data_IF_244451883407
#
_entry.id   IF_244451883407
#
_cell.length_a   1.000
_cell.length_b   1.000
_cell.length_c   1.000
_cell.angle_alpha   90.00
_cell.angle_beta   90.00
_cell.angle_gamma   90.00
#
_symmetry.space_group_name_H-M   'P 1'
#
loop_
_entity.id
_entity.type
_entity.pdbx_description
1 polymer ?
#
# COMPACT_ATOMS: atom_id res chain seq x y z
N UNK A 1 -8.92 2.68 49.11
CA UNK A 1 -9.31 2.32 47.97
C UNK A 1 -8.46 2.79 47.15
N UNK A 2 -7.74 1.68 46.38
CA UNK A 2 -6.52 2.26 45.51
C UNK A 2 -6.89 2.85 44.05
N UNK A 3 -5.91 3.23 43.82
CA UNK A 3 -6.06 4.27 42.52
C UNK A 3 -6.59 3.89 41.61
N UNK A 4 -7.36 4.43 40.47
CA UNK A 4 -7.77 4.44 39.07
C UNK A 4 -6.47 5.00 38.67
N UNK A 5 -5.58 3.87 38.20
CA UNK A 5 -4.79 4.35 37.02
C UNK A 5 -5.56 4.42 35.96
N UNK A 6 -5.84 5.67 35.48
CA UNK A 6 -6.62 6.22 34.22
C UNK A 6 -5.59 5.81 32.85
N UNK A 7 -5.33 4.85 32.29
CA UNK A 7 -4.76 4.35 30.89
C UNK A 7 -4.69 5.90 30.42
N UNK A 8 -3.32 6.71 30.50
CA UNK A 8 -2.74 7.22 29.17
C UNK A 8 -3.31 7.70 28.09
N UNK A 9 -4.37 9.31 27.97
CA UNK A 9 -5.18 9.04 26.91
C UNK A 9 -4.20 9.74 25.94
N UNK A 10 -2.78 9.96 25.73
CA UNK A 10 -1.92 10.37 25.25
C UNK A 10 -1.39 9.82 24.05
N UNK A 11 -2.02 8.92 23.33
CA UNK A 11 -1.14 8.53 22.07
C UNK A 11 -1.24 9.53 21.33
N UNK A 12 -0.57 10.18 21.09
CA UNK A 12 -0.07 11.41 19.91
C UNK A 12 -0.32 10.52 19.03
N UNK A 13 -0.43 11.33 18.03
CA UNK A 13 -0.43 10.53 16.40
C UNK A 13 0.85 11.23 16.28
N UNK A 14 1.20 10.22 15.55
CA UNK A 14 3.01 9.74 15.55
C UNK A 14 2.91 10.61 14.14
N UNK A 15 3.67 11.83 13.93
CA UNK A 15 3.18 12.85 12.82
C UNK A 15 4.12 11.93 11.39
N UNK A 16 5.24 11.08 11.59
CA UNK A 16 5.81 10.41 10.92
C UNK A 16 5.37 9.20 10.04
N UNK A 17 4.18 9.11 10.44
CA UNK A 17 3.78 8.51 9.29
C UNK A 17 2.84 9.00 8.08
N UNK A 18 3.33 8.82 7.32
CA UNK A 18 2.59 9.81 6.05
C UNK A 18 1.28 9.65 6.68
N UNK A 19 0.84 11.06 6.12
CA UNK A 19 -0.49 11.24 6.82
C UNK A 19 -0.96 10.01 5.76
N UNK A 20 -2.26 9.54 6.52
CA UNK A 20 -3.32 8.44 5.86
C UNK A 20 -3.53 8.32 4.69
N UNK A 21 -4.17 9.81 4.93
CA UNK A 21 -4.79 10.16 3.10
C UNK A 21 -3.92 9.99 2.11
N UNK A 22 -2.88 10.89 2.26
CA UNK A 22 -1.52 11.00 1.15
C UNK A 22 -1.28 9.21 0.90
N UNK A 23 -1.54 8.39 1.70
CA UNK A 23 -0.90 7.21 1.82
C UNK A 23 -2.08 6.42 0.33
N UNK A 24 -3.42 6.40 1.14
CA UNK A 24 -4.32 6.35 0.05
C UNK A 24 -4.67 6.99 -0.96
N UNK A 25 -4.52 8.40 -1.03
CA UNK A 25 -4.43 8.90 -2.59
C UNK A 25 -2.92 8.45 -3.55
N UNK A 26 -1.91 8.03 -2.89
CA UNK A 26 -1.16 8.08 -4.19
C UNK A 26 -0.94 5.79 -4.12
N UNK A 27 -1.97 5.04 -3.47
CA UNK A 27 -2.11 3.64 -3.76
C UNK A 27 -3.40 3.82 -4.75
N UNK A 28 -4.17 4.98 -4.79
CA UNK A 28 -5.56 5.33 -5.83
C UNK A 28 -4.53 4.97 -7.28
N UNK A 29 -3.49 5.67 -7.13
CA UNK A 29 -2.72 6.08 -8.16
C UNK A 29 -1.87 5.13 -8.81
N UNK A 30 -1.35 4.38 -7.82
CA UNK A 30 -0.58 3.31 -8.19
C UNK A 30 -1.35 2.17 -9.17
N UNK A 31 -2.61 2.16 -7.95
CA UNK A 31 -4.03 1.42 -8.59
C UNK A 31 -4.21 1.23 -10.34
N UNK A 32 -4.39 2.60 -10.50
CA UNK A 32 -4.39 3.37 -12.09
C UNK A 32 -3.78 2.63 -12.89
N UNK A 33 -2.08 3.60 -12.51
CA UNK A 33 -0.99 3.00 -13.29
C UNK A 33 -1.11 1.39 -13.89
N UNK A 34 -1.27 0.92 -12.77
CA UNK A 34 -1.32 -0.65 -12.69
C UNK A 34 -2.04 -1.70 -13.78
N UNK A 35 -3.44 -0.74 -13.71
CA UNK A 35 -4.65 -0.77 -14.54
C UNK A 35 -4.60 -1.04 -16.16
N UNK A 36 -4.18 0.68 -16.20
CA UNK A 36 -3.82 0.64 -17.54
C UNK A 36 -2.23 0.76 -18.06
N UNK A 37 -1.46 -0.21 -17.28
CA UNK A 37 -0.17 -0.88 -18.14
C UNK A 37 -0.77 -2.04 -18.55
N UNK A 38 -1.85 -3.06 -17.68
CA UNK A 38 -2.67 -4.46 -17.94
C UNK A 38 -3.82 -4.08 -19.43
N UNK A 39 -4.48 -3.57 -19.22
CA UNK A 39 -5.07 -2.58 -20.79
C UNK A 39 -4.03 -2.29 -21.97
N UNK A 40 -3.26 -1.74 -21.65
CA UNK A 40 -2.11 -1.48 -22.58
C UNK A 40 -1.40 -2.93 -23.15
N UNK A 41 -1.23 -3.98 -22.34
CA UNK A 41 -0.55 -4.94 -22.33
C UNK A 41 -1.47 -5.93 -23.26
N UNK A 42 -2.85 -5.89 -23.20
CA UNK A 42 -3.46 -6.63 -23.71
C UNK A 42 -4.10 -6.29 -24.83
N UNK A 43 -3.93 -5.00 -25.11
CA UNK A 43 -3.79 -4.46 -26.59
C UNK A 43 -2.48 -4.13 -27.26
N UNK A 44 -1.58 -4.93 -26.87
CA UNK A 44 -0.41 -4.92 -27.81
C UNK A 44 0.13 -6.26 -28.03
N UNK A 45 -0.65 -7.76 -26.97
CA UNK A 45 -0.54 -8.44 -27.42
C UNK A 45 -1.30 -9.09 -28.79
N UNK A 46 -2.14 -8.38 -29.17
CA UNK A 46 -2.84 -8.68 -30.32
C UNK A 46 -1.82 -7.93 -31.45
N UNK A 47 -1.07 -7.65 -31.31
CA UNK A 47 0.01 -7.05 -32.73
C UNK A 47 1.71 -7.94 -32.20
N UNK A 48 2.34 -7.93 -33.39
CA UNK A 48 3.59 -8.37 -33.04
C UNK A 48 4.87 -7.85 -31.89
N UNK A 49 5.01 -8.84 -30.77
CA UNK A 49 5.39 -8.06 -29.51
C UNK A 49 6.99 -7.98 -29.86
N UNK A 50 7.55 -6.66 -29.27
CA UNK A 50 9.01 -6.26 -29.30
C UNK A 50 9.53 -6.87 -28.16
N UNK A 51 10.69 -7.77 -28.19
CA UNK A 51 11.18 -8.48 -26.87
C UNK A 51 11.77 -7.34 -26.18
N UNK A 52 11.46 -7.40 -24.48
CA UNK A 52 11.99 -6.31 -23.66
C UNK A 52 13.26 -6.55 -23.82
N UNK A 53 14.08 -5.06 -23.56
CA UNK A 53 15.50 -5.27 -23.49
C UNK A 53 16.02 -5.91 -21.84
N UNK A 54 16.50 -6.40 -21.95
CA UNK A 54 16.94 -7.39 -20.46
C UNK A 54 17.33 -6.54 -19.34
N UNK A 55 18.00 -5.37 -19.61
CA UNK A 55 18.72 -4.32 -19.12
C UNK A 55 16.92 -3.35 -18.19
N UNK A 56 16.24 -3.36 -19.17
CA UNK A 56 15.16 -2.56 -18.88
C UNK A 56 14.72 -3.38 -17.59
N UNK A 57 14.04 -4.59 -17.91
CA UNK A 57 13.71 -5.84 -16.79
C UNK A 57 13.90 -6.12 -15.83
N UNK A 58 15.55 -5.40 -15.38
CA UNK A 58 16.72 -5.60 -14.09
C UNK A 58 15.81 -4.50 -13.81
N UNK A 59 15.75 -3.21 -14.33
CA UNK A 59 15.56 -1.97 -13.68
C UNK A 59 14.40 -1.73 -13.06
N UNK A 60 13.10 -2.05 -14.25
CA UNK A 60 11.67 -2.48 -13.09
C UNK A 60 11.48 -3.56 -12.41
N UNK A 61 12.36 -4.65 -11.94
CA UNK A 61 12.04 -5.61 -10.76
C UNK A 61 13.07 -4.41 -10.00
N UNK A 62 14.10 -4.03 -9.50
CA UNK A 62 14.46 -3.48 -8.72
C UNK A 62 13.79 -2.20 -8.18
N UNK A 63 13.02 -1.33 -9.05
CA UNK A 63 11.85 -0.18 -8.91
C UNK A 63 10.80 -0.92 -7.81
N UNK A 64 10.47 -2.49 -8.60
CA UNK A 64 9.66 -3.19 -8.38
C UNK A 64 9.46 -3.62 -6.53
N UNK A 65 10.59 -3.95 -5.92
CA UNK A 65 11.12 -4.19 -4.90
C UNK A 65 11.08 -3.29 -3.76
N UNK A 66 11.75 -2.31 -4.34
CA UNK A 66 11.97 -0.71 -3.38
C UNK A 66 10.48 0.00 -3.35
N UNK A 67 9.38 -0.36 -4.63
CA UNK A 67 8.46 -0.12 -3.84
C UNK A 67 7.43 -0.96 -2.98
N UNK A 68 7.47 -2.00 -3.20
CA UNK A 68 6.89 -3.29 -2.50
C UNK A 68 7.32 -2.77 -0.96
N UNK A 69 8.99 -2.47 -0.44
CA UNK A 69 9.35 -2.11 0.29
C UNK A 69 8.29 -0.85 1.18
N UNK A 70 8.41 0.23 0.23
CA UNK A 70 7.64 1.43 0.88
C UNK A 70 6.02 0.89 0.97
N UNK A 71 5.35 0.29 0.50
CA UNK A 71 4.27 -0.47 0.48
C UNK A 71 3.98 -1.13 1.39
N UNK A 72 5.32 -2.22 1.82
CA UNK A 72 4.99 -2.79 3.25
C UNK A 72 5.08 -1.83 4.53
N UNK A 73 5.52 -0.78 4.42
CA UNK A 73 5.99 0.43 5.84
C UNK A 73 4.67 0.59 5.88
N UNK A 74 3.88 1.15 4.86
CA UNK A 74 2.36 1.35 5.00
C UNK A 74 1.44 0.70 5.48
N UNK A 75 1.31 -0.94 5.47
CA UNK A 75 0.78 -1.50 5.98
C UNK A 75 0.24 -1.73 7.05
N UNK A 76 1.12 -1.46 8.43
CA UNK A 76 1.13 -1.03 9.42
C UNK A 76 0.13 -0.35 10.43
N UNK A 77 0.38 0.83 9.35
CA UNK A 77 -0.47 2.05 9.88
C UNK A 77 -1.59 1.90 9.17
N UNK A 78 -2.03 1.04 8.27
CA UNK A 78 -3.03 1.36 7.59
C UNK A 78 -3.75 -0.27 8.28
N UNK A 79 -3.83 -0.81 9.03
CA UNK A 79 -3.88 -1.56 9.80
C UNK A 79 -4.56 -1.35 11.07
N UNK A 80 -3.38 -0.55 11.49
CA UNK A 80 -3.82 0.55 13.02
C UNK A 80 -4.79 1.21 12.71
N UNK A 81 -5.12 1.91 11.73
CA UNK A 81 -6.16 3.48 11.33
C UNK A 81 -7.20 2.18 11.26
N UNK A 82 -7.43 1.53 10.38
CA UNK A 82 -8.64 0.80 10.02
C UNK A 82 -8.82 0.09 11.84
N UNK A 83 -8.08 -0.39 12.56
CA UNK A 83 -8.16 -0.89 13.77
C UNK A 83 -9.13 0.57 14.91
N UNK A 84 -8.26 1.24 14.72
CA UNK A 84 -8.83 2.71 15.24
C UNK A 84 -9.72 3.13 15.05
N UNK A 85 -10.80 2.45 13.54
CA UNK A 85 -11.75 3.15 12.64
C UNK A 85 -12.50 1.94 13.65
N UNK A 86 -13.05 0.83 14.33
CA UNK A 86 -13.22 0.00 15.04
C UNK A 86 -13.53 -1.59 13.91
N UNK A 87 -12.63 -1.55 12.56
CA UNK A 87 -12.51 -3.18 11.57
C UNK A 87 -12.52 -3.70 13.15
N UNK A 88 -12.69 -5.33 12.56
CA UNK A 88 -12.54 -6.13 13.19
C UNK A 88 -11.69 -6.86 12.41
N UNK A 89 -11.01 -7.92 12.87
CA UNK A 89 -9.85 -9.23 12.41
C UNK A 89 -10.64 -10.18 11.36
N UNK A 90 -11.65 -10.03 11.20
CA UNK A 90 -12.62 -10.68 10.35
C UNK A 90 -12.62 -9.92 8.89
N UNK A 91 -12.75 -8.39 9.22
CA UNK A 91 -12.70 -7.70 7.90
C UNK A 91 -11.28 -7.31 7.96
N UNK A 92 -10.21 -7.72 8.49
CA UNK A 92 -9.14 -7.13 7.91
C UNK A 92 -8.09 -8.62 7.58
N UNK A 93 -8.79 -9.27 7.22
CA UNK A 93 -8.21 -10.92 6.83
C UNK A 93 -9.42 -11.35 5.46
N UNK A 94 -10.26 -10.45 5.69
CA UNK A 94 -11.37 -10.75 4.65
C UNK A 94 -10.06 -10.81 2.86
N UNK A 95 -10.06 -11.96 2.25
CA UNK A 95 -9.34 -12.16 0.99
C UNK A 95 -10.55 -11.08 -0.08
N UNK A 96 -9.35 -9.96 -0.64
CA UNK A 96 -9.66 -9.73 -1.71
C UNK A 96 -10.17 -10.36 -2.89
#
# INVERSE_FOLDING_TARGET
MPAAEEPDATRHPDPDAVSLLAAAAALGIIDGAVRDARTTTAEQAEGPAADPDRAQALDSLQLLRELRERLAGWETGLIEAARAAGASWAELADPL
#
